data_IF_475249646759
#
_entry.id   IF_475249646759
#
_cell.length_a   1.000
_cell.length_b   1.000
_cell.length_c   1.000
_cell.angle_alpha   90.00
_cell.angle_beta   90.00
_cell.angle_gamma   90.00
#
_symmetry.space_group_name_H-M   'P 1'
#
loop_
_entity.id
_entity.type
_entity.pdbx_description
1 polymer ?
#
# COMPACT_ATOMS: atom_id res chain seq x y z
N UNK A 1 -6.72 -17.73 26.30
CA UNK A 1 -7.30 -15.80 26.11
C UNK A 1 -7.43 -15.43 27.71
N UNK A 2 -6.55 -14.16 27.54
CA UNK A 2 -6.40 -13.48 28.68
C UNK A 2 -8.03 -12.95 28.67
N UNK A 3 -8.95 -13.24 30.20
CA UNK A 3 -10.17 -12.43 29.64
C UNK A 3 -10.19 -10.97 29.47
N UNK A 4 -8.92 -10.31 30.09
CA UNK A 4 -9.22 -9.07 30.03
C UNK A 4 -9.15 -8.32 28.71
N UNK A 5 -9.16 -8.90 27.86
CA UNK A 5 -9.12 -7.85 26.71
C UNK A 5 -10.45 -8.19 25.85
N UNK A 6 -10.40 -9.40 25.82
CA UNK A 6 -12.18 -9.66 25.08
C UNK A 6 -13.00 -8.65 26.04
N UNK A 7 -12.88 -8.22 27.01
CA UNK A 7 -13.43 -7.69 27.63
C UNK A 7 -13.66 -6.05 27.63
N UNK A 8 -12.18 -5.95 27.39
CA UNK A 8 -11.71 -4.21 27.02
C UNK A 8 -12.42 -3.98 25.92
N UNK A 9 -12.53 -5.04 24.79
CA UNK A 9 -13.30 -4.71 23.74
C UNK A 9 -14.84 -4.69 23.87
N UNK A 10 -15.56 -5.00 24.30
CA UNK A 10 -16.66 -5.38 24.74
C UNK A 10 -17.34 -4.55 25.79
N UNK A 11 -16.27 -3.86 26.53
CA UNK A 11 -16.55 -2.54 27.70
C UNK A 11 -16.29 -1.33 26.93
N UNK A 12 -15.81 -1.29 25.50
CA UNK A 12 -15.11 -0.03 25.20
C UNK A 12 -16.22 0.54 24.76
N UNK A 13 -16.70 1.68 25.21
CA UNK A 13 -17.61 3.36 25.55
C UNK A 13 -17.33 3.99 24.70
N UNK A 14 -15.85 4.10 23.81
CA UNK A 14 -15.30 5.41 23.15
C UNK A 14 -15.74 5.10 21.72
N UNK A 15 -14.90 5.63 20.88
CA UNK A 15 -15.25 6.19 19.42
C UNK A 15 -15.34 4.92 18.66
N UNK A 16 -16.61 4.77 18.03
CA UNK A 16 -16.52 3.64 16.95
C UNK A 16 -15.39 3.00 16.03
N UNK A 17 -14.66 4.38 16.15
CA UNK A 17 -13.40 4.28 15.06
C UNK A 17 -12.50 3.65 15.33
N UNK A 18 -11.97 3.45 17.09
CA UNK A 18 -10.66 3.03 17.69
C UNK A 18 -10.89 1.71 18.09
N UNK A 19 -12.46 0.70 17.32
CA UNK A 19 -12.35 -0.61 18.03
C UNK A 19 -11.41 -1.60 17.51
N UNK A 20 -10.84 -1.23 16.10
CA UNK A 20 -10.35 -1.86 15.39
C UNK A 20 -9.30 -1.48 14.72
N UNK A 21 -7.87 -2.00 14.54
CA UNK A 21 -7.02 -1.25 13.62
C UNK A 21 -7.17 -1.01 12.15
N UNK A 22 -7.90 -1.42 11.24
CA UNK A 22 -8.11 -1.16 10.17
C UNK A 22 -8.94 0.29 10.02
N UNK A 23 -9.60 0.53 11.08
CA UNK A 23 -11.07 1.65 10.88
C UNK A 23 -9.99 2.80 10.71
N UNK A 24 -9.14 3.34 11.73
CA UNK A 24 -9.25 4.80 11.85
C UNK A 24 -7.85 4.79 10.69
N UNK A 25 -6.86 3.64 10.39
CA UNK A 25 -6.29 3.77 9.46
C UNK A 25 -6.21 3.54 7.60
N UNK A 26 -7.72 2.99 7.54
CA UNK A 26 -7.94 2.96 5.97
C UNK A 26 -8.90 4.16 5.78
N UNK A 27 -9.68 4.91 6.81
CA UNK A 27 -10.19 5.95 6.46
C UNK A 27 -9.20 6.91 6.30
N UNK A 28 -8.55 7.27 7.28
CA UNK A 28 -7.12 8.44 7.43
C UNK A 28 -6.91 8.05 5.91
N UNK A 29 -6.02 6.88 5.48
CA UNK A 29 -5.31 7.10 5.23
C UNK A 29 -6.17 7.43 3.13
N UNK A 30 -7.38 7.18 3.03
CA UNK A 30 -8.08 7.18 1.75
C UNK A 30 -8.68 8.70 2.13
N UNK A 31 -8.77 9.53 2.85
CA UNK A 31 -9.23 10.75 3.04
C UNK A 31 -7.64 11.43 2.70
N UNK A 32 -6.44 11.71 3.15
CA UNK A 32 -5.49 11.71 3.25
C UNK A 32 -4.93 11.37 1.75
N UNK A 33 -4.86 10.31 0.98
CA UNK A 33 -4.48 10.17 -0.38
C UNK A 33 -5.16 11.24 -1.71
N UNK A 34 -6.70 11.32 -1.11
CA UNK A 34 -7.37 11.99 -1.83
C UNK A 34 -6.87 13.80 -1.35
N UNK A 35 -6.89 13.75 -0.16
CA UNK A 35 -5.89 15.35 0.16
C UNK A 35 -4.88 15.67 -0.34
N UNK A 36 -4.00 14.66 -0.09
CA UNK A 36 -2.41 14.60 -0.40
C UNK A 36 -2.08 14.89 -2.21
N UNK A 37 -3.23 13.79 -2.82
CA UNK A 37 -3.11 14.67 -4.33
C UNK A 37 -3.91 15.73 -4.82
N UNK A 38 -4.88 15.86 -4.23
CA UNK A 38 -5.17 17.46 -4.41
C UNK A 38 -4.25 18.97 -4.36
N UNK A 39 -3.84 18.47 -3.22
CA UNK A 39 -2.39 19.79 -2.94
C UNK A 39 -1.35 19.24 -3.70
N UNK A 40 -0.86 18.05 -4.19
CA UNK A 40 -0.03 17.66 -4.87
C UNK A 40 -0.46 18.09 -6.47
N UNK A 41 -1.44 18.29 -6.85
CA UNK A 41 -2.17 19.28 -8.37
C UNK A 41 -2.00 20.17 -8.26
N UNK A 42 -1.87 20.54 -7.30
CA UNK A 42 -2.20 22.46 -6.62
C UNK A 42 -0.74 22.87 -6.70
N UNK A 43 0.50 22.13 -6.42
CA UNK A 43 1.44 22.66 -6.08
C UNK A 43 2.25 22.57 -7.51
N UNK A 44 2.27 21.21 -8.32
CA UNK A 44 2.27 20.86 -9.71
C UNK A 44 1.59 21.73 -10.60
N UNK A 45 0.90 22.44 -10.60
CA UNK A 45 -0.08 23.84 -11.08
C UNK A 45 0.46 25.33 -10.85
N UNK A 46 1.73 25.58 -9.72
CA UNK A 46 2.18 27.02 -8.98
C UNK A 46 0.62 27.33 -8.49
N UNK A 47 -0.17 26.79 -8.06
CA UNK A 47 -1.35 27.54 -7.12
C UNK A 47 -0.86 27.60 -5.76
N UNK A 48 -0.22 26.48 -5.24
CA UNK A 48 0.16 26.65 -3.82
C UNK A 48 1.58 26.08 -3.63
N UNK A 49 2.26 26.71 -3.00
CA UNK A 49 3.52 26.81 -2.47
C UNK A 49 3.42 25.62 -0.69
N UNK A 50 3.52 24.89 -0.08
CA UNK A 50 3.84 24.15 0.83
C UNK A 50 5.40 25.18 2.06
N UNK A 51 4.76 25.10 3.24
CA UNK A 51 6.17 25.39 4.25
C UNK A 51 7.04 24.05 4.71
N UNK A 52 7.03 23.28 3.16
CA UNK A 52 7.78 21.83 3.46
C UNK A 52 9.56 22.29 2.85
N UNK A 53 10.33 21.61 3.55
CA UNK A 53 11.92 21.27 3.08
C UNK A 53 12.07 20.45 1.83
N UNK A 54 11.42 19.92 1.69
CA UNK A 54 11.07 18.85 0.77
C UNK A 54 11.00 19.77 -0.85
N UNK A 55 11.26 19.42 -1.85
CA UNK A 55 11.11 19.78 -2.77
C UNK A 55 9.58 18.90 -3.27
N UNK A 56 8.89 19.52 -4.41
CA UNK A 56 7.32 19.58 -4.38
C UNK A 56 7.58 17.71 -4.71
N UNK A 57 8.07 17.36 -5.72
CA UNK A 57 8.36 16.13 -6.50
C UNK A 57 8.41 15.03 -4.83
N UNK A 58 9.17 15.61 -4.21
CA UNK A 58 10.36 14.68 -3.29
C UNK A 58 9.02 14.66 -1.68
N UNK A 59 8.04 16.04 -1.97
CA UNK A 59 7.44 15.96 -0.92
C UNK A 59 6.11 14.75 -1.01
N UNK A 60 5.57 14.98 -2.46
CA UNK A 60 4.27 13.50 -3.22
C UNK A 60 5.39 12.41 -2.77
N UNK A 61 6.44 12.00 -3.74
CA UNK A 61 6.73 11.15 -3.25
C UNK A 61 6.94 10.31 -1.65
N UNK A 62 7.55 11.43 -0.85
CA UNK A 62 7.29 10.61 0.54
C UNK A 62 5.92 10.47 1.31
N UNK A 63 4.99 11.73 0.85
CA UNK A 63 3.91 11.13 1.41
C UNK A 63 2.69 10.28 0.89
N UNK A 64 3.06 9.77 -0.35
CA UNK A 64 2.56 8.67 -1.06
C UNK A 64 3.12 7.05 -0.82
N UNK A 65 4.34 7.71 -0.79
CA UNK A 65 5.09 5.99 -0.08
C UNK A 65 5.07 5.90 1.43
N UNK A 66 5.31 7.04 2.32
CA UNK A 66 5.54 6.15 4.14
C UNK A 66 3.91 7.19 4.42
N UNK A 67 3.63 7.83 3.72
CA UNK A 67 2.57 8.41 4.54
C UNK A 67 1.10 7.94 4.34
N UNK A 68 0.53 7.31 3.08
CA UNK A 68 -0.44 7.06 2.48
C UNK A 68 -0.17 5.33 2.86
N UNK A 69 0.72 4.79 2.37
CA UNK A 69 1.03 3.30 2.35
C UNK A 69 1.61 2.57 3.75
N UNK A 70 2.01 3.44 4.67
CA UNK A 70 2.65 3.59 5.97
C UNK A 70 1.14 3.19 6.89
N UNK A 71 -0.01 4.53 6.55
CA UNK A 71 -1.12 3.86 7.15
C UNK A 71 -1.83 2.96 6.55
N UNK A 72 -1.87 2.61 5.41
CA UNK A 72 -2.80 1.36 4.84
C UNK A 72 -1.67 0.04 5.78
N UNK A 73 -0.40 -0.19 5.62
CA UNK A 73 0.38 -1.04 6.25
C UNK A 73 -0.03 -1.50 7.24
N UNK A 74 -0.19 -0.18 8.68
CA UNK A 74 -0.97 -0.29 10.00
C UNK A 74 -1.81 -0.91 9.85
N UNK A 75 -2.92 -0.73 9.27
CA UNK A 75 -4.34 -1.06 9.36
C UNK A 75 -4.73 -1.74 8.83
N UNK A 76 -3.49 -2.39 8.07
CA UNK A 76 -3.66 -3.98 7.64
C UNK A 76 -2.90 -4.87 8.40
N UNK A 77 -1.64 -4.87 9.23
CA UNK A 77 -1.13 -5.18 10.28
C UNK A 77 -1.68 -5.77 11.63
N UNK A 78 -2.30 -4.24 12.30
CA UNK A 78 -3.16 -3.98 13.41
C UNK A 78 -4.47 -4.96 13.04
N UNK A 79 -4.69 -5.19 11.98
CA UNK A 79 -5.89 -6.82 12.04
C UNK A 79 -5.66 -7.81 11.31
N UNK A 80 -4.27 -7.78 10.77
CA UNK A 80 -3.83 -9.38 9.85
C UNK A 80 -3.26 -10.02 11.93
N UNK A 81 -2.18 -9.15 12.32
CA UNK A 81 -1.62 -9.92 13.18
C UNK A 81 -1.96 -10.52 14.34
N UNK A 82 -3.22 -10.05 14.87
CA UNK A 82 -4.03 -10.61 15.89
C UNK A 82 -4.97 -11.89 15.47
N UNK A 83 -5.34 -11.78 14.42
CA UNK A 83 -5.94 -13.35 13.10
C UNK A 83 -4.91 -14.25 13.36
N UNK A 84 -3.52 -13.97 12.81
CA UNK A 84 -2.02 -14.90 12.83
C UNK A 84 -1.46 -15.30 14.28
N UNK A 85 -1.72 -14.75 15.32
CA UNK A 85 -1.49 -14.95 16.77
C UNK A 85 -2.16 -15.36 17.96
N UNK A 86 -3.28 -15.34 17.51
CA UNK A 86 -4.36 -15.96 18.01
C UNK A 86 -4.62 -14.93 19.50
N UNK A 87 -3.93 -13.56 19.55
CA UNK A 87 -4.10 -12.72 19.68
C UNK A 87 -5.01 -11.31 20.02
N UNK A 88 -5.48 -10.54 21.17
CA UNK A 88 -6.16 -9.74 20.78
C UNK A 88 -5.48 -8.36 20.25
N UNK A 89 -6.23 -7.62 19.07
CA UNK A 89 -6.14 -6.34 18.40
C UNK A 89 -5.74 -5.01 19.56
N UNK A 90 -4.97 -4.48 19.14
CA UNK A 90 -5.28 -3.34 19.84
C UNK A 90 -6.04 -1.90 19.75
N UNK A 91 -6.57 -1.29 20.43
CA UNK A 91 -8.09 -1.02 20.63
C UNK A 91 -7.88 0.42 21.02
N UNK A 92 -8.89 1.23 21.56
CA UNK A 92 -9.04 2.32 22.13
C UNK A 92 -8.21 3.81 21.89
N UNK A 93 -8.13 4.04 23.29
CA UNK A 93 -6.83 5.39 23.22
C UNK A 93 -5.33 4.99 22.79
N UNK A 94 -5.06 3.88 22.70
CA UNK A 94 -3.35 3.12 22.83
C UNK A 94 -3.52 3.23 21.09
N UNK A 95 -4.79 2.67 20.37
CA UNK A 95 -5.01 2.88 18.83
C UNK A 95 -5.26 4.24 18.32
N UNK A 96 -5.83 5.22 18.89
CA UNK A 96 -5.67 6.47 18.98
C UNK A 96 -4.59 7.08 19.11
N UNK A 97 -3.77 7.00 19.74
CA UNK A 97 -2.11 7.31 20.29
C UNK A 97 -1.21 7.05 18.34
N UNK A 98 -1.08 5.59 17.96
CA UNK A 98 -1.11 5.44 17.03
C UNK A 98 -1.05 6.10 15.76
N UNK A 99 -2.41 6.51 15.67
CA UNK A 99 -3.28 7.12 14.80
C UNK A 99 -2.80 8.83 14.60
N UNK A 100 -2.82 9.39 15.84
CA UNK A 100 -2.12 10.82 16.27
C UNK A 100 -0.69 10.81 16.29
N UNK A 101 -0.10 10.01 15.99
CA UNK A 101 1.33 9.46 15.94
C UNK A 101 1.42 10.05 14.40
N UNK A 102 0.58 9.36 13.19
CA UNK A 102 0.90 9.34 12.26
C UNK A 102 0.65 10.21 11.56
N UNK A 103 -0.63 11.03 12.02
CA UNK A 103 -0.80 12.58 11.51
C UNK A 103 0.10 13.78 11.93
N UNK A 104 1.04 13.59 12.98
CA UNK A 104 1.85 14.40 13.18
C UNK A 104 2.55 14.42 12.24
N UNK A 105 3.48 13.09 12.53
CA UNK A 105 4.35 12.93 10.75
C UNK A 105 3.97 13.60 9.50
N UNK A 106 2.82 13.40 9.51
CA UNK A 106 1.97 14.05 8.10
C UNK A 106 2.52 15.87 8.14
N UNK A 107 2.12 16.04 9.52
CA UNK A 107 1.78 17.91 9.86
C UNK A 107 3.66 18.44 9.70
N UNK A 108 4.41 17.12 10.56
CA UNK A 108 5.77 17.92 10.27
C UNK A 108 6.74 17.88 9.40
N UNK A 109 5.92 16.89 8.00
CA UNK A 109 6.62 16.96 6.71
C UNK A 109 6.09 18.41 6.37
N UNK A 110 4.75 18.77 6.33
CA UNK A 110 3.46 19.43 5.67
C UNK A 110 4.86 21.26 5.93
N UNK A 111 5.27 21.12 7.02
CA UNK A 111 5.84 22.46 8.10
C UNK A 111 6.82 22.29 8.09
N UNK A 112 7.54 21.69 7.45
CA UNK A 112 9.19 21.11 7.91
C UNK A 112 10.34 21.95 7.81
N UNK A 113 9.73 23.49 7.17
CA UNK A 113 11.00 24.40 6.84
C UNK A 113 11.17 25.75 8.25
N UNK A 114 10.28 25.36 8.82
CA UNK A 114 10.36 25.78 10.00
C UNK A 114 11.26 24.74 11.70
N UNK A 115 11.25 23.76 10.76
CA UNK A 115 11.97 22.85 11.91
C UNK A 115 13.20 22.30 11.51
N UNK A 116 13.83 22.21 12.83
CA UNK A 116 14.94 21.23 12.53
C UNK A 116 14.95 19.65 11.75
N UNK A 117 16.10 19.29 10.44
CA UNK A 117 15.31 18.09 10.20
C UNK A 117 15.36 17.20 10.65
N UNK A 118 16.03 17.02 11.87
CA UNK A 118 16.27 15.50 12.82
C UNK A 118 14.62 15.28 13.73
N UNK A 119 14.00 16.95 14.04
CA UNK A 119 12.97 16.60 14.48
C UNK A 119 11.91 16.36 13.95
N UNK A 120 12.01 16.37 12.43
CA UNK A 120 10.73 15.89 11.36
C UNK A 120 10.71 14.76 10.96
N UNK A 121 12.24 14.49 10.74
CA UNK A 121 12.56 12.60 11.13
C UNK A 121 11.73 12.12 11.74
N UNK A 122 12.37 12.58 13.42
CA UNK A 122 11.44 11.92 14.78
C UNK A 122 10.49 11.88 14.90
N UNK A 123 9.57 12.97 14.10
CA UNK A 123 8.39 13.00 14.54
C UNK A 123 7.41 11.87 13.35
N UNK A 124 8.19 11.49 11.98
CA UNK A 124 7.85 10.79 11.18
C UNK A 124 8.15 9.53 11.32
N UNK A 125 9.26 9.30 12.11
CA UNK A 125 9.45 7.72 11.71
C UNK A 125 9.08 7.33 13.40
N UNK A 126 8.54 8.16 14.36
CA UNK A 126 8.29 7.71 15.68
C UNK A 126 6.96 6.31 15.40
N UNK A 127 5.80 7.07 14.24
CA UNK A 127 4.89 6.29 13.91
C UNK A 127 5.28 4.99 13.85
N UNK A 128 6.13 4.25 12.44
CA UNK A 128 6.44 3.05 12.06
C UNK A 128 7.52 2.66 13.30
N UNK A 129 8.15 2.96 13.63
CA UNK A 129 8.81 2.50 15.03
C UNK A 129 8.08 2.13 16.00
N UNK A 130 7.15 2.75 16.39
CA UNK A 130 6.12 2.43 17.49
C UNK A 130 5.05 0.90 17.12
N UNK A 131 4.74 1.84 15.75
CA UNK A 131 4.06 0.68 14.86
C UNK A 131 4.82 -1.04 14.82
N UNK A 132 5.85 -0.98 14.36
CA UNK A 132 7.22 -2.26 14.29
C UNK A 132 7.27 -3.01 15.92
N UNK A 133 7.56 -1.96 16.72
CA UNK A 133 7.24 -2.89 18.22
C UNK A 133 6.25 -3.63 18.60
N UNK A 134 5.36 -2.54 18.64
CA UNK A 134 3.78 -3.51 18.66
C UNK A 134 3.64 -4.61 18.28
N UNK A 135 4.23 -4.60 16.70
CA UNK A 135 3.78 -5.82 16.07
C UNK A 135 5.04 -6.91 16.56
N UNK A 136 5.99 -6.61 16.63
CA UNK A 136 7.10 -7.55 17.00
C UNK A 136 6.63 -8.05 18.56
N UNK A 137 6.40 -7.71 18.72
CA UNK A 137 5.78 -7.88 20.78
C UNK A 137 4.50 -8.79 20.43
N UNK A 138 3.54 -9.06 19.65
CA UNK A 138 2.34 -9.80 19.47
C UNK A 138 2.93 -11.21 18.89
N UNK A 139 3.60 -10.60 17.57
CA UNK A 139 4.74 -11.99 16.93
C UNK A 139 5.54 -12.80 18.13
N UNK A 140 6.13 -12.16 18.65
CA UNK A 140 7.13 -12.96 19.93
C UNK A 140 6.00 -13.40 21.07
N UNK A 141 5.27 -12.86 21.45
CA UNK A 141 4.15 -13.28 22.57
C UNK A 141 3.30 -14.67 21.59
N UNK A 142 3.47 -14.34 20.60
CA UNK A 142 2.07 -15.52 20.36
C UNK A 142 3.11 -16.93 19.77
N UNK A 143 4.55 -16.82 19.91
CA UNK A 143 5.44 -17.76 18.64
C UNK A 143 5.31 -17.33 17.84
N UNK A 144 4.93 -16.78 16.66
CA UNK A 144 4.64 -16.60 15.49
C UNK A 144 5.46 -16.55 14.25
N UNK A 145 6.64 -17.39 14.54
CA UNK A 145 7.79 -16.57 14.11
C UNK A 145 7.90 -16.33 12.66
N UNK A 146 7.04 -16.99 11.72
CA UNK A 146 6.44 -17.60 10.74
C UNK A 146 6.39 -15.89 9.73
N UNK A 147 5.87 -14.95 10.73
CA UNK A 147 5.39 -13.54 10.32
C UNK A 147 6.36 -12.26 10.48
N UNK A 148 7.65 -12.93 11.50
CA UNK A 148 9.00 -12.30 11.44
C UNK A 148 9.60 -11.51 9.91
N UNK A 149 9.24 -12.56 8.80
CA UNK A 149 9.58 -11.65 7.21
C UNK A 149 8.81 -10.46 7.23
N UNK A 150 7.47 -10.77 7.83
CA UNK A 150 6.17 -8.60 7.50
C UNK A 150 6.92 -7.95 8.45
N UNK A 151 7.49 -8.35 9.54
CA UNK A 151 8.42 -7.57 10.48
C UNK A 151 9.35 -6.82 9.82
N UNK A 152 10.26 -7.89 9.48
CA UNK A 152 11.54 -7.25 8.59
C UNK A 152 10.91 -6.67 7.31
N UNK A 153 10.24 -6.70 6.55
CA UNK A 153 9.91 -6.03 5.73
C UNK A 153 9.36 -4.66 5.94
N UNK A 154 8.72 -4.54 7.29
CA UNK A 154 8.58 -3.46 8.10
C UNK A 154 9.63 -2.60 8.43
N UNK A 155 10.19 -3.25 8.62
CA UNK A 155 12.01 -2.48 9.30
C UNK A 155 12.62 -2.05 8.02
N UNK A 156 12.46 -2.82 7.03
CA UNK A 156 13.16 -2.39 5.61
C UNK A 156 12.59 -0.98 5.10
N UNK A 157 11.16 -0.99 5.52
CA UNK A 157 10.29 0.15 4.70
C UNK A 157 10.41 0.99 6.13
N UNK A 158 10.41 1.33 7.04
CA UNK A 158 10.91 2.44 7.85
C UNK A 158 12.27 2.82 7.90
N UNK A 159 13.25 1.67 7.35
CA UNK A 159 14.88 2.52 7.47
C UNK A 159 14.97 3.10 5.94
N UNK A 160 13.67 2.76 5.17
CA UNK A 160 13.79 3.53 3.66
C UNK A 160 13.00 4.99 3.91
N UNK A 161 12.18 5.00 4.74
CA UNK A 161 11.68 6.21 5.05
C UNK A 161 13.20 7.27 5.82
N UNK A 162 13.95 6.56 7.13
CA UNK A 162 14.82 7.09 7.51
C UNK A 162 15.93 8.12 6.15
N UNK A 163 16.47 7.03 5.42
CA UNK A 163 17.09 7.03 4.47
C UNK A 163 16.48 8.45 3.48
N UNK A 164 15.63 8.49 3.33
CA UNK A 164 14.68 9.56 2.37
C UNK A 164 14.85 11.29 2.97
N UNK A 165 14.80 10.68 4.87
CA UNK A 165 14.74 11.84 5.26
C UNK A 165 16.17 12.38 5.65
N UNK A 166 17.26 11.43 5.63
CA UNK A 166 18.66 11.88 5.44
C UNK A 166 18.98 12.10 4.29
N UNK A 167 18.66 11.72 2.78
CA UNK A 167 18.90 12.75 1.79
C UNK A 167 18.19 13.51 1.44
N UNK A 168 17.24 14.11 1.97
CA UNK A 168 16.37 15.47 2.29
C UNK A 168 17.22 16.44 2.84
N UNK A 169 17.61 16.34 3.88
CA UNK A 169 18.33 16.87 5.10
C UNK A 169 20.32 16.98 4.68
N UNK A 170 20.53 16.48 3.72
CA UNK A 170 22.11 16.65 2.71
C UNK A 170 21.99 17.56 1.54
N UNK A 171 20.44 17.75 1.04
CA UNK A 171 21.00 18.30 0.13
C UNK A 171 20.79 17.56 -1.21
N UNK A 172 20.16 16.14 -1.22
CA UNK A 172 19.92 15.52 -2.22
C UNK A 172 18.59 15.23 -2.74
N UNK A 173 18.40 14.70 -3.99
CA UNK A 173 17.02 14.50 -4.27
C UNK A 173 16.44 13.29 -3.45
N UNK A 174 15.77 12.92 -2.79
CA UNK A 174 15.28 11.77 -2.30
C UNK A 174 14.32 10.90 -3.68
N UNK A 175 13.55 11.58 -4.05
CA UNK A 175 12.32 11.36 -4.77
C UNK A 175 13.02 10.10 -5.84
N UNK A 176 14.41 10.43 -6.06
CA UNK A 176 15.20 9.08 -6.42
C UNK A 176 16.74 8.61 -5.95
N UNK A 177 16.59 8.93 -4.67
CA UNK A 177 17.33 8.21 -3.71
C UNK A 177 17.25 7.01 -3.28
N UNK A 178 18.33 6.25 -2.06
CA UNK A 178 18.11 5.04 -1.86
C UNK A 178 16.92 4.85 -1.14
N UNK A 179 16.50 5.93 -0.21
CA UNK A 179 15.74 5.81 0.74
C UNK A 179 14.51 5.63 -0.27
N UNK A 180 13.70 6.40 -1.23
CA UNK A 180 12.26 5.76 -2.11
C UNK A 180 12.57 4.46 -2.59
N UNK A 181 13.74 4.14 -3.19
CA UNK A 181 13.95 2.59 -3.88
C UNK A 181 13.54 1.34 -2.78
N UNK A 182 14.45 1.68 -1.73
CA UNK A 182 14.59 1.09 -0.40
C UNK A 182 12.75 0.92 -0.13
N UNK A 183 12.34 1.94 0.30
CA UNK A 183 10.73 1.58 0.49
C UNK A 183 9.49 1.48 -0.37
N UNK A 184 10.17 1.68 -1.92
CA UNK A 184 9.33 1.01 -2.51
C UNK A 184 9.29 -0.66 -2.94
N UNK A 185 10.47 -1.27 -2.83
CA UNK A 185 10.95 -2.02 -2.86
C UNK A 185 10.22 -2.70 -1.78
N UNK A 186 10.55 -2.43 -0.25
CA UNK A 186 9.80 -3.16 0.25
C UNK A 186 8.54 -3.37 0.56
N UNK A 187 7.34 -2.06 0.10
CA UNK A 187 6.22 -2.08 -0.77
C UNK A 187 5.75 -3.15 -1.45
N UNK A 188 6.77 -3.30 -2.74
CA UNK A 188 6.55 -4.14 -4.12
C UNK A 188 6.99 -5.72 -3.09
N UNK A 189 7.76 -5.68 -2.38
CA UNK A 189 7.73 -6.96 -1.30
C UNK A 189 6.57 -7.63 -0.78
N UNK A 190 6.33 -6.42 -0.20
CA UNK A 190 4.94 -6.86 0.68
C UNK A 190 3.69 -7.26 -0.35
N UNK A 191 3.04 -6.54 -1.18
CA UNK A 191 2.88 -7.24 -2.13
C UNK A 191 2.78 -8.24 -2.87
N UNK A 192 4.52 -8.91 -3.16
CA UNK A 192 4.59 -10.12 -3.49
C UNK A 192 3.99 -11.46 -2.49
N UNK A 193 5.01 -10.92 -1.44
CA UNK A 193 4.75 -12.36 -0.18
C UNK A 193 3.00 -11.87 0.28
N UNK A 194 2.55 -11.05 0.64
CA UNK A 194 1.27 -10.95 1.35
C UNK A 194 0.05 -11.43 0.38
N UNK A 195 -0.12 -10.72 -0.76
CA UNK A 195 -0.57 -10.64 -2.32
C UNK A 195 -0.82 -12.33 -2.30
N UNK A 196 0.66 -12.41 -2.52
CA UNK A 196 0.70 -14.07 -2.90
C UNK A 196 0.48 -15.16 -2.48
N UNK A 197 -0.42 -15.24 -0.84
CA UNK A 197 -1.06 -15.98 -0.20
C UNK A 197 -2.61 -15.76 -0.37
N UNK A 198 -2.97 -14.17 -0.13
CA UNK A 198 -4.33 -14.09 0.03
C UNK A 198 -5.10 -13.92 -1.58
N UNK A 199 -4.59 -13.56 -2.44
CA UNK A 199 -4.98 -13.75 -3.97
C UNK A 199 -5.68 -15.11 -4.40
N UNK A 200 -4.76 -16.32 -4.35
CA UNK A 200 -4.82 -17.65 -5.05
C UNK A 200 -5.97 -17.88 -3.74
N UNK A 201 -5.79 -17.75 -2.70
CA UNK A 201 -6.59 -18.18 -1.37
C UNK A 201 -8.24 -17.52 -1.64
N UNK A 202 -8.47 -16.31 -1.83
CA UNK A 202 -9.70 -15.84 -2.12
C UNK A 202 -10.18 -16.12 -2.68
N UNK A 203 -9.24 -16.54 -4.03
CA UNK A 203 -9.81 -17.28 -5.65
C UNK A 203 -10.77 -18.64 -5.44
N UNK A 204 -9.34 -19.22 -4.69
CA UNK A 204 -10.06 -20.74 -4.21
C UNK A 204 -11.62 -20.44 -3.54
N UNK A 205 -11.67 -20.04 -2.90
CA UNK A 205 -12.74 -19.69 -1.44
C UNK A 205 -13.82 -19.40 -2.58
N UNK A 206 -13.90 -18.14 -3.25
CA UNK A 206 -15.40 -17.87 -4.45
C UNK A 206 -15.53 -18.98 -5.25
N UNK A 207 -14.40 -19.52 -6.09
CA UNK A 207 -14.33 -20.72 -6.79
C UNK A 207 -15.04 -22.22 -6.25
N UNK A 208 -14.57 -22.45 -5.02
CA UNK A 208 -15.35 -23.46 -4.24
C UNK A 208 -16.75 -23.28 -3.83
N UNK A 209 -17.14 -22.16 -3.54
CA UNK A 209 -18.56 -21.94 -3.11
C UNK A 209 -19.78 -22.07 -4.60
N UNK A 210 -18.67 -21.96 -5.94
CA UNK A 210 -19.34 -21.73 -7.00
C UNK A 210 -19.39 -23.56 -7.87
N UNK A 211 -18.65 -24.29 -7.04
CA UNK A 211 -19.14 -25.83 -7.18
C UNK A 211 -17.98 -25.68 -8.40
N UNK A 212 -16.90 -24.96 -8.37
CA UNK A 212 -15.91 -25.08 -9.30
C UNK A 212 -15.26 -26.60 -8.98
N UNK A 213 -14.60 -27.50 -10.16
CA UNK A 213 -14.19 -28.31 -10.08
C UNK A 213 -11.95 -27.93 -10.39
N UNK A 214 -11.71 -26.66 -11.15
CA UNK A 214 -10.61 -26.52 -11.29
C UNK A 214 -10.03 -25.55 -9.74
N UNK A 215 -9.13 -25.69 -9.59
CA UNK A 215 -8.93 -24.30 -8.56
C UNK A 215 -7.45 -24.14 -8.59
N UNK A 216 -7.05 -23.36 -8.24
CA UNK A 216 -5.61 -22.16 -8.49
C UNK A 216 -4.72 -23.01 -7.57
N UNK A 217 -3.62 -22.80 -8.50
CA UNK A 217 -2.62 -23.65 -7.55
C UNK A 217 -2.59 -22.92 -6.00
N UNK A 218 -1.79 -23.86 -5.12
CA UNK A 218 -1.58 -23.55 -3.70
C UNK A 218 -0.58 -22.63 -3.72
N UNK A 219 -0.43 -21.79 -2.82
CA UNK A 219 0.60 -21.05 -2.30
C UNK A 219 1.76 -21.46 -1.87
N UNK A 220 3.13 -20.64 -2.15
CA UNK A 220 4.20 -21.27 -1.72
C UNK A 220 4.82 -22.44 -2.20
N UNK A 221 4.14 -22.48 -3.31
CA UNK A 221 5.09 -23.98 -4.37
C UNK A 221 6.42 -23.17 -5.10
N UNK A 222 7.35 -23.92 -5.79
CA UNK A 222 8.71 -24.07 -5.63
C UNK A 222 8.91 -22.79 -6.93
N UNK A 223 8.06 -22.57 -7.54
CA UNK A 223 8.09 -21.56 -8.58
C UNK A 223 7.58 -20.25 -7.97
N UNK A 224 6.40 -19.92 -6.71
CA UNK A 224 6.27 -19.29 -6.15
C UNK A 224 7.62 -18.71 -5.07
N UNK A 225 8.58 -19.50 -4.24
CA UNK A 225 9.54 -19.08 -3.71
C UNK A 225 10.78 -18.74 -4.72
N UNK A 226 10.78 -19.18 -5.89
CA UNK A 226 11.82 -18.59 -6.85
C UNK A 226 11.49 -17.48 -7.21
N UNK A 227 10.33 -17.01 -7.64
CA UNK A 227 9.36 -15.60 -8.11
C UNK A 227 10.07 -14.95 -7.06
N UNK A 228 9.61 -14.94 -5.87
CA UNK A 228 10.44 -14.07 -5.03
C UNK A 228 11.61 -13.83 -4.86
N UNK A 229 12.42 -14.61 -4.91
CA UNK A 229 13.90 -14.59 -4.57
C UNK A 229 14.44 -13.77 -5.94
N UNK A 230 13.87 -14.13 -7.31
CA UNK A 230 14.28 -13.15 -8.04
C UNK A 230 13.75 -11.94 -7.85
N UNK A 231 12.41 -12.05 -7.19
CA UNK A 231 11.93 -10.51 -6.99
C UNK A 231 13.26 -9.48 -6.19
N UNK A 232 13.07 -10.12 -4.78
CA UNK A 232 14.03 -9.62 -3.95
C UNK A 232 15.38 -9.31 -4.37
N UNK A 233 15.95 -10.29 -5.40
CA UNK A 233 17.64 -9.99 -5.89
C UNK A 233 17.22 -9.15 -6.59
N UNK A 234 16.30 -8.53 -7.57
CA UNK A 234 16.13 -7.29 -8.32
C UNK A 234 16.01 -6.29 -7.93
N UNK A 235 15.05 -6.09 -6.67
CA UNK A 235 15.01 -4.76 -5.90
C UNK A 235 16.29 -4.63 -5.74
N UNK A 236 17.11 -5.53 -4.43
CA UNK A 236 18.56 -5.00 -4.35
C UNK A 236 19.21 -4.65 -4.76
N UNK A 237 19.15 -5.33 -6.11
CA UNK A 237 19.80 -4.71 -7.69
C UNK A 237 19.94 -3.32 -7.71
N UNK A 238 18.23 -2.81 -8.18
CA UNK A 238 17.71 -1.71 -8.25
C UNK A 238 17.96 -1.01 -6.80
N UNK A 239 17.67 -0.77 -5.97
CA UNK A 239 18.58 -0.05 -4.67
C UNK A 239 20.53 -0.08 -4.80
N UNK A 240 20.68 -0.58 -5.46
CA UNK A 240 22.18 -0.17 -5.37
C UNK A 240 22.72 0.19 -6.60
N UNK A 241 22.29 -0.43 -7.79
CA UNK A 241 22.39 -0.48 -9.31
C UNK A 241 21.77 -0.28 -10.09
N UNK A 242 20.47 1.23 -10.08
CA UNK A 242 19.60 1.38 -10.28
C UNK A 242 19.43 1.53 -12.13
N UNK A 243 20.98 1.90 -12.80
CA UNK A 243 20.72 2.13 -14.32
C UNK A 243 21.41 1.11 -14.83
N UNK A 244 22.19 0.03 -13.86
CA UNK A 244 23.29 -1.13 -14.35
C UNK A 244 22.36 -2.12 -15.43
N UNK A 245 22.74 -2.93 -16.40
CA UNK A 245 22.37 -3.63 -17.39
C UNK A 245 21.74 -5.09 -16.38
N UNK A 246 22.57 -5.04 -15.66
CA UNK A 246 21.71 -6.57 -15.00
C UNK A 246 20.92 -6.45 -14.11
N UNK A 247 20.78 -5.13 -13.36
CA UNK A 247 19.50 -5.13 -12.81
C UNK A 247 18.39 -4.96 -13.81
N UNK A 248 17.95 -4.82 -14.93
CA UNK A 248 17.28 -4.50 -16.21
C UNK A 248 17.13 -6.03 -16.20
N UNK A 249 18.09 -6.57 -16.78
CA UNK A 249 18.08 -7.98 -16.77
C UNK A 249 17.30 -9.01 -15.85
N UNK A 250 17.08 -8.89 -14.53
CA UNK A 250 16.62 -9.55 -13.52
C UNK A 250 15.18 -8.73 -13.29
N UNK A 251 15.37 -7.44 -13.44
CA UNK A 251 14.05 -7.22 -13.35
C UNK A 251 12.73 -7.53 -14.50
N UNK A 252 13.35 -8.08 -15.82
CA UNK A 252 12.49 -8.54 -16.89
C UNK A 252 12.46 -10.17 -16.02
N UNK A 253 13.38 -10.83 -15.93
CA UNK A 253 13.18 -12.43 -15.41
C UNK A 253 11.92 -12.26 -13.95
N UNK A 254 12.59 -11.63 -13.19
CA UNK A 254 11.07 -11.29 -11.92
C UNK A 254 9.85 -10.94 -12.39
N UNK A 255 9.42 -9.78 -13.61
CA UNK A 255 8.43 -9.58 -13.95
C UNK A 255 7.89 -10.88 -14.90
N UNK A 256 8.62 -11.73 -15.25
CA UNK A 256 8.43 -12.86 -16.38
C UNK A 256 7.66 -13.67 -15.35
N UNK A 257 8.60 -14.35 -14.43
CA UNK A 257 8.69 -15.13 -13.94
C UNK A 257 6.91 -14.66 -13.14
N UNK A 258 6.72 -13.66 -12.42
CA UNK A 258 5.27 -12.80 -11.46
C UNK A 258 4.04 -13.49 -12.70
N UNK A 259 4.13 -12.95 -14.17
CA UNK A 259 3.47 -13.41 -14.80
C UNK A 259 2.90 -14.54 -15.00
N UNK A 260 4.14 -15.70 -15.03
CA UNK A 260 3.61 -17.26 -15.24
C UNK A 260 2.87 -17.56 -13.41
N UNK A 261 3.51 -16.85 -12.16
CA UNK A 261 2.69 -17.07 -10.87
C UNK A 261 1.41 -17.09 -11.11
N UNK A 262 1.08 -15.48 -11.95
CA UNK A 262 -0.33 -14.75 -11.78
C UNK A 262 -1.32 -15.73 -12.21
N UNK A 263 -0.73 -16.19 -13.49
CA UNK A 263 -1.37 -17.03 -14.41
C UNK A 263 -2.42 -18.13 -13.66
N UNK A 264 -1.40 -19.00 -12.91
CA UNK A 264 -1.60 -20.04 -11.81
C UNK A 264 -2.63 -19.62 -11.07
N UNK A 265 -3.00 -18.50 -10.83
CA UNK A 265 -4.22 -18.23 -9.77
C UNK A 265 -5.48 -17.89 -10.40
N UNK A 266 -5.69 -18.36 -11.75
CA UNK A 266 -7.14 -18.78 -12.41
C UNK A 266 -7.84 -17.01 -12.29
N UNK A 267 -7.49 -15.86 -12.28
CA UNK A 267 -8.08 -14.88 -12.03
C UNK A 267 -8.86 -14.26 -13.40
N UNK A 268 -9.18 -14.86 -14.23
CA UNK A 268 -9.85 -14.68 -15.75
C UNK A 268 -11.18 -15.42 -15.31
N UNK A 269 -10.98 -16.62 -14.20
CA UNK A 269 -12.30 -16.87 -13.90
C UNK A 269 -13.24 -15.82 -12.74
N UNK A 270 -12.27 -14.92 -12.46
CA UNK A 270 -13.32 -14.30 -11.15
C UNK A 270 -14.05 -12.81 -11.72
N UNK A 271 -14.19 -12.49 -12.81
CA UNK A 271 -14.97 -11.89 -13.13
C UNK A 271 -16.08 -11.00 -13.13
N UNK A 272 -17.13 -12.39 -12.88
CA UNK A 272 -18.16 -11.80 -12.18
C UNK A 272 -18.00 -11.58 -10.57
N UNK A 273 -17.22 -11.63 -9.66
CA UNK A 273 -17.19 -10.47 -9.07
C UNK A 273 -15.80 -9.60 -8.60
N UNK A 274 -15.92 -8.50 -8.54
CA UNK A 274 -14.86 -7.73 -8.43
C UNK A 274 -14.27 -7.26 -7.34
N UNK A 275 -14.60 -7.64 -5.79
CA UNK A 275 -13.97 -7.93 -5.08
C UNK A 275 -12.41 -8.93 -4.89
N UNK A 276 -12.46 -9.78 -6.12
CA UNK A 276 -11.59 -10.78 -6.17
C UNK A 276 -10.61 -10.27 -7.56
N UNK A 277 -11.27 -10.00 -8.73
CA UNK A 277 -10.84 -9.77 -9.73
C UNK A 277 -9.90 -8.69 -9.73
N UNK A 278 -10.22 -7.64 -8.72
CA UNK A 278 -9.55 -6.15 -8.56
C UNK A 278 -8.40 -6.47 -7.92
N UNK A 279 -7.79 -7.88 -6.96
CA UNK A 279 -7.09 -8.41 -6.45
C UNK A 279 -6.25 -9.10 -7.28
N UNK A 280 -6.41 -9.57 -8.40
CA UNK A 280 -5.34 -10.15 -9.55
C UNK A 280 -5.45 -8.80 -10.86
N UNK A 281 -5.78 -8.00 -10.59
CA UNK A 281 -5.22 -6.55 -11.38
C UNK A 281 -4.34 -5.64 -10.65
N UNK A 282 -4.55 -5.89 -9.34
CA UNK A 282 -3.70 -4.68 -8.59
C UNK A 282 -2.12 -5.56 -8.81
N UNK A 283 -2.35 -7.22 -8.60
CA UNK A 283 -1.11 -8.36 -8.73
C UNK A 283 -0.25 -7.74 -10.20
N UNK A 284 -0.92 -7.76 -10.53
CA UNK A 284 -0.69 -8.05 -12.11
C UNK A 284 -0.08 -6.64 -12.51
N UNK A 285 -0.32 -5.11 -12.12
CA UNK A 285 0.68 -3.85 -12.12
C UNK A 285 1.99 -4.53 -11.53
N UNK A 286 2.28 -5.55 -10.78
CA UNK A 286 3.29 -6.21 -9.97
C UNK A 286 4.85 -6.22 -11.40
N UNK A 287 4.77 -6.67 -11.86
CA UNK A 287 5.14 -8.08 -13.29
C UNK A 287 4.88 -6.82 -14.04
N UNK A 288 4.41 -6.00 -14.30
CA UNK A 288 3.93 -4.57 -15.28
C UNK A 288 4.99 -3.96 -15.21
N UNK A 289 4.92 -3.90 -13.86
CA UNK A 289 6.49 -2.42 -13.21
C UNK A 289 7.45 -3.16 -13.36
N UNK A 290 7.75 -4.10 -13.20
CA UNK A 290 8.79 -4.81 -13.14
C UNK A 290 9.69 -4.68 -14.77
N UNK A 291 8.94 -5.00 -15.23
CA UNK A 291 9.04 -5.16 -17.06
C UNK A 291 9.25 -3.49 -17.39
N UNK A 292 8.34 -2.71 -17.07
CA UNK A 292 8.80 -1.30 -17.56
C UNK A 292 9.64 -0.82 -17.03
N UNK A 293 10.23 -1.24 -15.62
CA UNK A 293 11.39 -0.72 -15.55
C UNK A 293 12.79 -1.22 -15.77
N UNK A 294 12.68 -2.82 -16.26
CA UNK A 294 14.12 -3.03 -17.02
C UNK A 294 13.86 -2.40 -18.58
N UNK A 295 12.58 -2.08 -19.08
CA UNK A 295 12.58 -1.84 -20.49
C UNK A 295 13.21 -0.25 -20.37
N UNK A 296 12.67 0.44 -19.37
CA UNK A 296 13.57 1.65 -19.49
C UNK A 296 15.44 1.94 -18.77
N UNK A 297 15.93 0.92 -18.03
CA UNK A 297 17.46 0.70 -17.96
C UNK A 297 17.87 -0.18 -18.94
N UNK A 298 17.38 -1.05 -19.99
CA UNK A 298 17.94 -1.50 -20.63
C UNK A 298 17.70 -0.79 -22.27
N UNK A 299 17.25 -0.28 -22.48
CA UNK A 299 16.95 1.13 -23.38
C UNK A 299 17.45 1.86 -23.82
N UNK A 300 17.58 2.58 -22.32
CA UNK A 300 18.33 3.93 -21.96
C UNK A 300 16.63 4.77 -22.32
N UNK A 301 15.43 4.67 -22.08
CA UNK A 301 14.06 5.06 -21.91
C UNK A 301 13.32 4.88 -22.78
N UNK A 302 12.03 4.90 -22.40
CA UNK A 302 11.03 5.05 -23.24
C UNK A 302 9.75 5.91 -22.96
N UNK A 303 9.01 5.44 -21.72
CA UNK A 303 8.20 6.81 -21.03
C UNK A 303 8.74 7.61 -19.85
N UNK A 304 10.25 7.23 -19.21
CA UNK A 304 10.82 7.69 -18.20
C UNK A 304 10.84 6.58 -16.83
N UNK A 305 11.79 6.85 -15.92
CA UNK A 305 11.61 5.87 -15.13
C UNK A 305 10.54 6.21 -13.89
N UNK A 306 10.12 7.66 -13.89
CA UNK A 306 8.82 7.85 -13.21
C UNK A 306 7.83 7.34 -13.46
N UNK A 307 7.23 7.16 -14.73
CA UNK A 307 6.41 6.42 -15.29
C UNK A 307 6.06 4.84 -15.11
N UNK A 308 7.17 4.49 -15.10
CA UNK A 308 7.59 2.49 -14.92
C UNK A 308 7.25 2.95 -13.63
N UNK A 309 7.65 3.02 -12.87
CA UNK A 309 7.53 3.12 -10.95
C UNK A 309 6.10 3.54 -10.77
N UNK A 310 5.53 4.18 -11.62
CA UNK A 310 4.33 4.78 -11.30
C UNK A 310 3.07 3.24 -11.58
N UNK A 311 3.19 2.59 -12.12
CA UNK A 311 2.71 0.85 -12.41
C UNK A 311 2.69 0.41 -11.02
N UNK A 312 4.01 0.33 -10.31
CA UNK A 312 4.13 -0.15 -8.51
C UNK A 312 3.46 0.56 -7.86
N UNK A 313 3.69 2.25 -7.91
CA UNK A 313 2.78 3.09 -6.92
C UNK A 313 1.38 3.00 -7.11
N UNK A 314 0.90 3.54 -8.27
CA UNK A 314 -0.52 3.90 -8.29
C UNK A 314 -1.35 2.25 -8.74
N UNK A 315 -0.71 1.50 -9.67
CA UNK A 315 -1.04 -0.35 -10.00
C UNK A 315 -1.02 -0.87 -8.91
N UNK A 316 -0.06 -1.27 -8.69
CA UNK A 316 0.37 -2.28 -7.66
C UNK A 316 -0.01 -2.08 -6.37
N UNK A 317 0.86 -1.43 -5.70
CA UNK A 317 0.42 -0.11 -4.18
C UNK A 317 -1.34 -0.22 -4.43
N UNK A 318 -1.40 0.68 -4.78
CA UNK A 318 -2.91 1.73 -4.76
C UNK A 318 -3.78 0.34 -5.25
N UNK A 319 -3.81 0.09 -6.48
CA UNK A 319 -4.89 -0.99 -6.85
C UNK A 319 -5.25 -2.07 -5.56
N UNK A 320 -4.25 -2.72 -5.17
CA UNK A 320 -4.15 -3.90 -4.21
C UNK A 320 -4.77 -3.69 -2.85
N UNK A 321 -3.73 -1.96 -2.35
CA UNK A 321 -4.27 -2.21 -1.03
C UNK A 321 -5.71 -1.38 -1.21
N UNK A 322 -6.49 -0.32 -2.01
CA UNK A 322 -8.03 -0.56 -2.49
C UNK A 322 -8.77 -2.08 -2.54
N UNK A 323 -8.43 -2.62 -2.84
CA UNK A 323 -9.57 -4.13 -2.97
C UNK A 323 -8.80 -4.97 -1.66
N UNK A 324 -7.54 -4.52 -0.77
CA UNK A 324 -7.70 -5.17 0.71
C UNK A 324 -8.32 -4.59 1.70
N UNK A 325 -8.23 -2.86 1.26
CA UNK A 325 -9.29 -2.18 2.32
C UNK A 325 -11.00 -2.52 1.77
N UNK A 326 -11.11 -2.41 1.07
CA UNK A 326 -12.75 -2.75 0.70
C UNK A 326 -13.04 -4.20 1.42
N UNK A 327 -12.61 -5.03 1.06
CA UNK A 327 -12.54 -6.21 1.50
C UNK A 327 -12.46 -6.53 3.26
N UNK A 328 -11.56 -6.17 3.39
CA UNK A 328 -11.14 -5.98 4.86
C UNK A 328 -12.06 -5.06 5.90
N UNK A 329 -13.00 -3.99 5.24
CA UNK A 329 -13.47 -2.96 5.47
C UNK A 329 -15.09 -4.12 5.66
N UNK A 330 -15.45 -4.73 4.40
CA UNK A 330 -16.68 -5.40 4.20
C UNK A 330 -16.58 -6.65 5.51
N UNK A 331 -15.82 -7.49 5.57
CA UNK A 331 -15.40 -8.26 6.10
C UNK A 331 -15.68 -8.51 7.69
N UNK A 332 -14.97 -7.80 8.04
CA UNK A 332 -15.27 -7.22 9.82
C UNK A 332 -16.00 -6.46 10.23
N UNK A 333 -16.91 -5.39 9.16
CA UNK A 333 -18.01 -5.06 9.78
C UNK A 333 -19.36 -6.12 9.03
N UNK A 334 -18.98 -7.49 9.13
CA UNK A 334 -19.99 -8.14 8.88
C UNK A 334 -21.09 -8.17 7.81
N UNK A 335 -20.44 -7.06 6.75
CA UNK A 335 -21.36 -7.07 5.26
C UNK A 335 -21.00 -7.97 4.61
N UNK A 336 -21.74 -8.14 3.16
CA UNK A 336 -21.68 -9.54 2.04
C UNK A 336 -20.59 -9.00 1.48
N UNK A 337 -19.81 -9.95 1.20
CA UNK A 337 -18.26 -9.34 0.38
C UNK A 337 -18.72 -9.82 -1.65
N UNK A 338 -19.48 -8.50 -1.71
CA UNK A 338 -20.24 -8.29 -2.80
C UNK A 338 -19.11 -6.72 -3.55
N UNK A 339 -19.11 -6.55 -4.61
CA UNK A 339 -18.43 -5.13 -5.18
C UNK A 339 -20.18 -4.97 -5.44
N UNK A 340 -20.69 -3.80 -5.17
CA UNK A 340 -21.22 -2.56 -5.49
C UNK A 340 -20.61 -2.15 -6.64
N UNK A 341 -21.70 -1.04 -7.26
CA UNK A 341 -21.37 -0.19 -8.65
C UNK A 341 -20.45 0.74 -8.28
N UNK A 342 -20.62 1.28 -6.87
CA UNK A 342 -19.66 2.48 -6.90
C UNK A 342 -18.38 2.21 -6.21
N UNK A 343 -18.41 0.46 -5.66
CA UNK A 343 -16.87 0.13 -5.85
C UNK A 343 -16.23 -0.46 -6.78
N UNK A 344 -17.04 -1.12 -7.96
CA UNK A 344 -16.24 -1.25 -9.12
C UNK A 344 -16.03 0.27 -9.93
N UNK A 345 -16.72 1.17 -9.74
CA UNK A 345 -16.49 2.77 -10.00
C UNK A 345 -14.51 3.22 -9.39
N UNK A 346 -14.58 2.95 -8.18
CA UNK A 346 -13.41 3.16 -7.63
C UNK A 346 -11.85 2.25 -8.21
N UNK A 347 -12.08 0.94 -8.20
CA UNK A 347 -11.44 0.26 -8.61
C UNK A 347 -11.06 0.45 -10.29
N UNK A 348 -12.42 0.83 -10.92
CA UNK A 348 -11.61 1.76 -13.00
C UNK A 348 -10.75 2.38 -12.30
N UNK A 349 -11.54 3.56 -11.99
CA UNK A 349 -10.79 5.49 -11.48
C UNK A 349 -9.48 4.90 -11.13
N UNK A 350 -8.72 3.91 -10.21
CA UNK A 350 -7.65 3.98 -9.69
C UNK A 350 -7.02 3.40 -11.37
N UNK A 351 -7.33 2.26 -11.72
CA UNK A 351 -6.70 2.05 -13.23
C UNK A 351 -6.74 2.76 -14.43
N UNK A 352 -7.63 3.99 -14.34
CA UNK A 352 -7.58 5.01 -15.43
C UNK A 352 -6.33 6.13 -15.03
N UNK A 353 -6.33 6.60 -13.55
CA UNK A 353 -5.23 7.05 -12.98
C UNK A 353 -3.89 6.55 -13.64
N UNK A 354 -3.47 5.29 -13.55
CA UNK A 354 -2.28 4.63 -13.10
C UNK A 354 -2.41 4.91 -15.01
N UNK A 355 -2.94 4.53 -15.96
CA UNK A 355 -2.78 4.65 -17.25
C UNK A 355 -2.39 6.15 -18.04
N UNK A 356 -3.37 7.29 -17.31
CA UNK A 356 -2.98 8.71 -18.01
C UNK A 356 -1.85 9.16 -17.20
N UNK A 357 -1.10 8.07 -16.38
CA UNK A 357 -0.04 8.76 -15.58
C UNK A 357 0.70 8.00 -16.38
N UNK A 358 0.63 7.01 -16.81
CA UNK A 358 2.16 6.28 -17.85
C UNK A 358 1.88 7.02 -19.20
N UNK A 359 1.20 7.26 -19.58
CA UNK A 359 0.42 7.99 -20.96
C UNK A 359 1.30 9.08 -20.92
N UNK A 360 1.21 9.83 -19.81
CA UNK A 360 2.10 11.48 -19.07
C UNK A 360 3.72 11.32 -19.55
N UNK A 361 4.01 9.93 -19.77
CA UNK A 361 5.53 9.63 -20.00
C UNK A 361 5.72 9.65 -21.10
N UNK A 362 4.63 8.88 -22.41
CA UNK A 362 4.98 8.77 -23.13
C UNK A 362 4.25 9.82 -24.30
N UNK A 363 4.01 10.55 -23.57
CA UNK A 363 3.41 12.19 -24.56
C UNK A 363 3.64 13.17 -24.15
N UNK A 364 4.77 13.62 -24.01
CA UNK A 364 5.57 14.65 -23.11
C UNK A 364 4.48 15.93 -23.32
N UNK A 365 4.27 16.62 -25.22
CA UNK A 365 3.45 17.01 -25.32
C UNK A 365 1.92 17.75 -25.03
N UNK A 366 1.52 16.58 -23.70
CA UNK A 366 0.16 16.47 -23.40
C UNK A 366 0.19 16.64 -21.49
N UNK A 367 1.94 15.94 -21.24
CA UNK A 367 1.44 15.67 -19.76
C UNK A 367 1.11 16.76 -18.63
N UNK A 368 1.38 17.57 -19.04
CA UNK A 368 0.48 18.30 -17.98
C UNK A 368 -0.99 18.01 -17.71
N UNK A 369 -1.45 17.86 -18.84
CA UNK A 369 -3.04 17.26 -18.84
C UNK A 369 -3.24 16.45 -18.38
N UNK A 370 -2.36 15.21 -18.77
CA UNK A 370 -2.34 13.96 -18.32
C UNK A 370 -1.96 13.80 -16.69
N UNK A 371 -1.19 14.34 -15.96
CA UNK A 371 -0.76 14.70 -14.93
C UNK A 371 -1.94 14.70 -13.98
N UNK A 372 -2.36 15.85 -14.10
CA UNK A 372 -4.10 16.78 -13.38
C UNK A 372 -5.24 15.55 -13.96
N UNK A 373 -5.15 15.39 -15.40
CA UNK A 373 -6.49 14.38 -15.07
C UNK A 373 -6.39 12.70 -14.23
N UNK A 374 -5.05 12.55 -14.41
CA UNK A 374 -4.97 11.04 -13.28
C UNK A 374 -4.93 11.60 -11.89
N UNK A 375 -4.42 12.41 -11.55
CA UNK A 375 -4.62 12.93 -9.95
C UNK A 375 -6.00 13.20 -10.20
N UNK A 376 -6.82 13.61 -10.31
CA UNK A 376 -8.76 13.81 -10.20
C UNK A 376 -9.16 12.50 -10.15
N UNK A 377 -8.50 11.63 -11.00
CA UNK A 377 -9.65 10.04 -11.02
C UNK A 377 -8.73 9.17 -9.74
N UNK A 378 -7.29 9.57 -9.11
CA UNK A 378 -7.03 9.36 -8.02
C UNK A 378 -7.97 9.89 -6.58
N UNK A 379 -8.25 11.16 -6.99
CA UNK A 379 -8.95 11.75 -5.80
C UNK A 379 -10.41 11.26 -5.62
N UNK A 380 -11.02 10.87 -7.36
CA UNK A 380 -12.11 10.78 -7.27
C UNK A 380 -12.30 9.05 -6.67
N UNK A 381 -10.92 8.00 -7.01
CA UNK A 381 -11.34 7.29 -6.17
C UNK A 381 -10.79 6.68 -4.98
N UNK A 382 -10.04 7.67 -4.09
CA UNK A 382 -10.01 7.10 -2.63
C UNK A 382 -10.45 8.37 -1.97
N UNK A 383 -11.67 9.62 -2.48
CA UNK A 383 -12.40 10.16 -1.99
C UNK A 383 -14.28 8.87 -2.02
N UNK A 384 -14.19 8.60 -3.12
CA UNK A 384 -15.05 7.23 -3.42
C UNK A 384 -14.93 6.26 -1.98
N UNK A 385 -14.05 5.60 -1.96
CA UNK A 385 -13.68 5.00 -1.03
C UNK A 385 -13.71 5.43 0.73
N UNK A 386 -13.35 6.35 0.63
CA UNK A 386 -13.90 7.35 2.19
C UNK A 386 -15.08 7.46 2.16
N UNK A 387 -16.49 8.33 0.74
CA UNK A 387 -17.42 8.18 0.62
C UNK A 387 -18.57 6.93 1.30
N UNK A 388 -17.76 6.08 0.52
CA UNK A 388 -18.78 4.48 0.21
C UNK A 388 -18.34 3.52 1.43
N UNK A 389 -17.44 3.59 2.03
CA UNK A 389 -16.62 2.65 3.26
C UNK A 389 -17.16 3.33 4.34
N UNK A 390 -16.69 5.43 4.72
CA UNK A 390 -16.42 5.83 5.60
C UNK A 390 -17.75 5.71 6.97
N UNK A 391 -18.77 5.54 6.69
CA UNK A 391 -19.68 5.32 7.32
C UNK A 391 -19.43 3.82 8.29
N UNK A 392 -18.71 3.15 7.87
CA UNK A 392 -18.75 1.63 8.17
C UNK A 392 -17.37 1.48 9.16
N UNK A 393 -16.62 2.16 8.55
CA UNK A 393 -15.48 2.49 9.60
C UNK A 393 -15.65 3.48 10.73
N UNK A 394 -16.63 4.64 10.73
CA UNK A 394 -16.48 5.74 11.71
C UNK A 394 -17.74 4.78 12.52
N UNK A 395 -18.44 4.19 12.47
CA UNK A 395 -19.76 4.01 13.29
C UNK A 395 -19.81 2.46 13.73
N UNK A 396 -19.77 1.97 15.06
CA UNK A 396 -20.53 0.09 14.98
C UNK A 396 -21.72 0.11 14.17
N UNK A 397 -21.67 -1.54 13.60
CA UNK A 397 -23.29 -2.04 13.02
C UNK A 397 -24.28 -1.49 14.21
N UNK A 398 -25.38 -1.45 13.53
CA UNK A 398 -26.54 -1.37 14.66
C UNK A 398 -26.51 -2.74 15.33
N UNK A 399 -27.06 -3.23 16.57
CA UNK A 399 -27.33 -4.26 17.42
C UNK A 399 -28.27 -5.00 16.50
N UNK A 400 -28.00 -5.92 15.83
CA UNK A 400 -29.32 -6.82 15.10
C UNK A 400 -30.29 -7.10 16.21
N UNK A 401 -30.97 -6.53 16.26
CA UNK A 401 -32.16 -6.67 17.13
C UNK A 401 -32.79 -8.53 16.89
N UNK A 402 -32.60 -9.18 18.09
CA UNK A 402 -32.11 -10.55 18.44
C UNK A 402 -34.07 -10.80 17.88
#
# INVERSE_FOLDING_TARGET
>A
MTTTTVKLMRDWQGPAILTYGFRPFFFGASVFAALAMALWIAMLTGHVTLPTAFCAVCWHAHEFLFGYLGAVIAGFLLTAVPNWTGRLPIVGWRLGGLAALWLLGRIAVAVSTGLPPVLVAAFDLAFPSILGLAIAREIVAGRNWRNLIVLGMLAVFALGNAMFHYEAATGGFPAQGYGLRLGLGAGIMMIAVIGGRIVPSFTRNWLVKRGAVRLPTPPMQRLDKLSLLVLLTALLLWVALPFHAVTGFVLLAAGLLHLVRLARWQGHRTLAEPLVTVLHAGYLFLPLGALALAAEILTGGLAGLGAAQHLWMGGALGLMTLGVMTRATLGHTGQALHAGEGTFAVYALIVLSVLLRVAAGVWPGVAGFLYVASGLAWIAAFGGFAVIYGRLLVRLPAAKTA
#
